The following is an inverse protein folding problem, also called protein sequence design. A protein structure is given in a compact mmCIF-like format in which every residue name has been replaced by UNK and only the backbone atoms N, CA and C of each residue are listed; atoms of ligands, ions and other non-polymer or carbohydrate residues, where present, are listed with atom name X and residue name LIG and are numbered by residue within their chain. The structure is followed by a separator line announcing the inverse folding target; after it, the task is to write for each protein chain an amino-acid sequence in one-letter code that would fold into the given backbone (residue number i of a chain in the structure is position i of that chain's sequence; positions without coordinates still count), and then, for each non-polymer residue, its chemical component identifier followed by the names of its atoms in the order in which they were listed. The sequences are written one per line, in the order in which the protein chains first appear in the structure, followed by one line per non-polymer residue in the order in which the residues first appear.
data_IF_221534433810
#
_entry.id   IF_221534433810
#
_cell.length_a   1.000
_cell.length_b   1.000
_cell.length_c   1.000
_cell.angle_alpha   90.00
_cell.angle_beta   90.00
_cell.angle_gamma   90.00
#
_symmetry.space_group_name_H-M   'P 1'
#
loop_
_entity.id
_entity.type
_entity.pdbx_description
1 polymer ?
#
# COMPACT_ATOMS: atom_id res chain seq x y z
N UNK A 1 -22.31 56.20 23.53
CA UNK A 1 -21.67 55.17 22.32
C UNK A 1 -20.74 55.39 21.91
N UNK A 2 -20.34 54.16 21.22
CA UNK A 2 -18.37 54.28 21.34
C UNK A 2 -18.49 53.05 20.48
N UNK A 3 -18.23 53.37 18.51
CA UNK A 3 -18.36 52.39 17.93
C UNK A 3 -16.48 51.47 17.84
N UNK A 4 -16.45 50.56 18.44
CA UNK A 4 -15.16 50.06 18.09
C UNK A 4 -15.07 48.99 16.73
N UNK A 5 -14.39 49.49 16.12
CA UNK A 5 -14.35 48.79 14.73
C UNK A 5 -13.97 47.82 14.52
N UNK A 6 -14.63 47.04 13.35
CA UNK A 6 -14.23 45.94 12.97
C UNK A 6 -13.22 45.47 12.58
N UNK A 7 -12.11 44.29 13.20
CA UNK A 7 -10.62 44.07 12.79
C UNK A 7 -10.75 43.46 11.50
N UNK A 8 -9.58 43.67 10.54
CA UNK A 8 -9.82 42.96 9.19
C UNK A 8 -9.36 41.43 9.44
N UNK A 9 -9.99 40.64 8.84
CA UNK A 9 -9.71 39.04 8.73
C UNK A 9 -8.96 38.96 7.42
N UNK A 10 -7.80 39.08 8.42
CA UNK A 10 -6.39 38.64 7.53
C UNK A 10 -6.88 37.17 7.22
N UNK A 11 -7.14 36.77 5.77
CA UNK A 11 -6.80 35.20 4.85
C UNK A 11 -5.94 34.41 5.85
N UNK A 12 -6.13 33.43 6.04
CA UNK A 12 -5.29 32.89 7.20
C UNK A 12 -4.96 31.71 5.57
N UNK A 13 -3.25 31.62 5.89
CA UNK A 13 -2.52 31.76 4.75
C UNK A 13 -3.24 30.28 4.33
N UNK A 14 -3.42 30.13 3.16
CA UNK A 14 -3.68 28.59 2.63
C UNK A 14 -2.87 27.98 2.67
N UNK A 15 -3.70 26.63 2.87
CA UNK A 15 -2.71 25.16 3.53
C UNK A 15 -2.04 24.99 1.33
N UNK A 16 -0.87 25.56 1.64
CA UNK A 16 0.13 25.05 0.27
C UNK A 16 0.44 23.62 1.05
N UNK A 17 0.13 22.15 0.62
CA UNK A 17 0.86 21.29 0.45
C UNK A 17 1.43 21.69 -0.33
N UNK A 18 3.01 21.82 -0.46
CA UNK A 18 4.22 22.04 -0.58
C UNK A 18 4.74 20.35 -1.15
N UNK A 19 4.37 20.19 -2.45
CA UNK A 19 4.29 18.80 -3.02
C UNK A 19 5.68 19.03 -3.83
N UNK A 20 6.40 19.56 -3.27
CA UNK A 20 8.19 19.35 -3.62
C UNK A 20 8.44 17.47 -4.33
N UNK A 21 8.07 17.16 -5.35
CA UNK A 21 8.30 15.97 -5.96
C UNK A 21 9.69 15.54 -5.18
N UNK A 22 9.56 15.13 -4.32
CA UNK A 22 10.57 14.43 -4.09
C UNK A 22 10.24 12.79 -4.57
N UNK A 23 11.49 12.74 -5.88
CA UNK A 23 11.59 11.32 -6.58
C UNK A 23 11.84 9.83 -5.64
N UNK A 24 11.85 10.05 -4.16
CA UNK A 24 12.27 9.20 -3.51
C UNK A 24 11.13 9.18 -2.05
N UNK A 25 10.28 9.79 -2.62
CA UNK A 25 8.84 10.21 -1.09
C UNK A 25 8.29 9.07 -0.89
N UNK A 26 7.93 8.24 -0.09
CA UNK A 26 7.11 7.22 0.42
C UNK A 26 6.39 7.03 -0.60
N UNK A 27 6.40 5.99 -1.79
CA UNK A 27 5.54 5.99 -2.69
C UNK A 27 3.99 5.09 -2.00
N UNK A 28 3.21 5.73 -2.77
CA UNK A 28 1.45 6.11 -1.97
C UNK A 28 1.55 4.93 -2.50
N UNK A 29 1.56 3.78 -1.06
CA UNK A 29 1.26 2.43 -1.73
C UNK A 29 -0.62 1.97 -1.69
N UNK A 30 -1.13 3.14 -0.72
CA UNK A 30 -2.38 3.25 -1.37
C UNK A 30 -3.11 3.11 -2.07
N UNK A 31 -2.51 4.21 -3.11
CA UNK A 31 -3.31 4.76 -4.73
C UNK A 31 -2.27 3.71 -5.92
N UNK A 32 -1.45 2.67 -5.23
CA UNK A 32 -1.19 2.00 -6.19
C UNK A 32 -1.87 0.68 -6.39
N UNK A 33 -2.02 0.09 -7.83
CA UNK A 33 -2.59 -0.88 -8.32
C UNK A 33 -2.38 -2.11 -7.17
N UNK A 34 -3.29 -2.62 -6.72
CA UNK A 34 -3.28 -3.91 -5.55
C UNK A 34 -3.86 -5.42 -6.69
N UNK A 35 -2.51 -6.36 -6.48
CA UNK A 35 -2.78 -7.59 -7.23
C UNK A 35 -3.57 -8.84 -5.98
N UNK A 36 -4.27 -9.67 -6.32
CA UNK A 36 -4.65 -10.77 -5.76
C UNK A 36 -3.16 -11.39 -6.51
N UNK A 37 -3.06 -12.89 -5.59
CA UNK A 37 -2.52 -13.86 -5.51
C UNK A 37 -2.69 -14.67 -7.01
N UNK A 38 -3.68 -14.83 -7.76
CA UNK A 38 -4.18 -15.86 -8.37
C UNK A 38 -4.04 -14.89 -9.64
N UNK A 39 -4.19 -13.34 -9.49
CA UNK A 39 -3.82 -13.01 -10.76
C UNK A 39 -2.11 -12.67 -11.02
N UNK A 40 -0.94 -13.24 -9.89
CA UNK A 40 0.13 -12.85 -9.83
C UNK A 40 0.79 -14.05 -10.10
N UNK A 41 0.37 -15.02 -9.84
CA UNK A 41 0.32 -16.63 -10.13
C UNK A 41 -0.06 -17.41 -11.78
N UNK A 42 -0.85 -16.30 -12.52
CA UNK A 42 -1.45 -16.43 -13.95
C UNK A 42 -0.14 -15.41 -14.66
N UNK A 43 -0.01 -13.94 -14.28
CA UNK A 43 1.51 -13.66 -14.29
C UNK A 43 2.90 -14.42 -14.79
N UNK A 44 3.10 -15.02 -13.69
CA UNK A 44 4.24 -15.61 -13.54
C UNK A 44 4.27 -17.23 -14.12
N UNK A 45 3.30 -17.74 -14.44
CA UNK A 45 3.09 -19.32 -15.11
C UNK A 45 3.33 -19.99 -13.81
N UNK A 46 2.73 -19.70 -12.30
CA UNK A 46 2.97 -20.65 -10.98
C UNK A 46 2.27 -20.80 -10.63
N UNK A 47 2.11 -22.34 -10.06
CA UNK A 47 0.99 -22.01 -8.63
C UNK A 47 0.35 -21.15 -7.55
N UNK A 48 -0.40 -20.98 -7.22
CA UNK A 48 -1.16 -19.59 -6.37
C UNK A 48 -0.14 -20.30 -4.85
N UNK A 49 -0.25 -21.73 -4.69
CA UNK A 49 0.62 -22.26 -2.98
C UNK A 49 1.68 -21.36 -3.06
N UNK A 50 2.90 -21.50 -4.31
CA UNK A 50 3.92 -20.74 -4.47
C UNK A 50 4.42 -19.65 -4.53
N UNK A 51 3.29 -18.99 -4.87
CA UNK A 51 2.98 -17.18 -5.00
C UNK A 51 2.53 -17.16 -3.53
N UNK A 52 1.53 -17.47 -2.93
CA UNK A 52 1.52 -17.53 -1.73
C UNK A 52 2.48 -17.18 -0.37
N UNK A 53 3.73 -18.52 -0.67
CA UNK A 53 4.66 -18.59 0.47
C UNK A 53 5.80 -17.63 -0.05
N UNK A 54 5.72 -17.10 -1.47
CA UNK A 54 7.08 -15.66 -1.74
C UNK A 54 6.45 -14.68 -0.75
N UNK A 55 5.26 -14.27 -0.92
CA UNK A 55 4.56 -13.17 -0.30
C UNK A 55 4.27 -12.85 0.61
N UNK A 56 3.97 -13.96 1.71
CA UNK A 56 4.05 -14.07 3.16
C UNK A 56 4.63 -13.84 4.08
N UNK A 57 6.05 -13.66 3.37
CA UNK A 57 6.62 -13.32 4.79
C UNK A 57 7.29 -11.79 3.68
N UNK A 58 6.84 -11.45 2.63
CA UNK A 58 7.43 -9.64 2.26
C UNK A 58 6.76 -8.65 3.05
N UNK A 59 7.37 -7.83 3.40
CA UNK A 59 6.74 -6.41 4.28
C UNK A 59 5.99 -5.66 3.42
N UNK A 60 5.32 -5.08 3.74
CA UNK A 60 3.99 -4.36 2.99
C UNK A 60 3.05 -4.91 1.69
N UNK A 61 2.60 -6.03 2.38
CA UNK A 61 1.78 -7.04 1.85
C UNK A 61 0.95 -6.85 2.39
N UNK A 62 -0.59 -6.48 1.73
CA UNK A 62 -1.67 -6.21 2.78
C UNK A 62 -2.23 -7.75 3.11
N UNK A 63 -2.27 -7.71 4.26
CA UNK A 63 -3.54 -9.29 5.27
C UNK A 63 -4.10 -8.95 5.95
N UNK A 64 -5.38 -9.66 4.32
CA UNK A 64 -6.67 -9.31 5.40
C UNK A 64 -6.99 -10.70 5.89
N UNK A 65 -6.89 -11.14 7.08
CA UNK A 65 -6.92 -12.30 7.97
C UNK A 65 -8.28 -11.81 8.65
N UNK A 66 -9.57 -12.63 8.80
CA UNK A 66 -9.98 -12.85 9.88
C UNK A 66 -9.52 -13.08 10.78
N UNK A 67 -9.23 -13.23 12.16
CA UNK A 67 -8.64 -13.91 13.33
C UNK A 67 -9.43 -15.45 13.15
N UNK A 68 -8.64 -16.21 13.43
CA UNK A 68 -8.60 -17.71 13.48
C UNK A 68 -8.90 -17.66 14.58
N UNK A 69 -10.55 -18.48 14.85
CA UNK A 69 -11.24 -18.85 16.17
C UNK A 69 -10.89 -20.70 16.49
N UNK A 70 -10.69 -20.83 17.66
CA UNK A 70 -10.62 -22.32 17.97
C UNK A 70 -11.03 -23.13 16.99
N UNK A 71 -12.22 -23.24 16.26
CA UNK A 71 -12.57 -24.17 15.22
C UNK A 71 -12.53 -23.77 14.05
N UNK A 72 -12.32 -22.77 13.52
CA UNK A 72 -12.60 -21.99 12.18
C UNK A 72 -11.43 -21.52 11.86
N UNK A 73 -10.39 -22.27 10.75
CA UNK A 73 -9.58 -21.59 9.58
C UNK A 73 -9.39 -20.42 9.10
N UNK A 74 -8.53 -19.62 9.56
CA UNK A 74 -8.48 -17.92 9.68
C UNK A 74 -8.36 -18.25 7.78
N UNK A 75 -9.65 -17.45 7.21
CA UNK A 75 -9.42 -17.20 5.98
C UNK A 75 -8.14 -15.94 5.92
N UNK A 76 -6.92 -15.95 4.88
CA UNK A 76 -6.25 -14.94 4.60
C UNK A 76 -6.11 -14.88 3.15
N UNK A 77 -6.60 -13.54 2.71
CA UNK A 77 -6.84 -12.52 1.94
C UNK A 77 -5.63 -11.85 1.51
N UNK A 78 -4.52 -11.98 0.67
CA UNK A 78 -3.46 -11.18 0.20
C UNK A 78 -3.55 -10.20 -1.06
N UNK A 79 -3.66 -9.06 -0.59
CA UNK A 79 -3.51 -8.06 -1.63
C UNK A 79 -1.76 -7.65 -1.53
N UNK A 80 -1.26 -7.56 -2.98
CA UNK A 80 -0.04 -6.99 -3.13
C UNK A 80 0.19 -5.95 -4.13
N UNK A 81 0.69 -4.96 -3.52
CA UNK A 81 0.90 -3.26 -4.47
C UNK A 81 1.91 -3.79 -5.25
N UNK A 82 1.56 -2.83 -6.69
CA UNK A 82 2.79 -3.05 -7.88
C UNK A 82 3.80 -3.27 -7.47
N UNK A 83 4.73 -2.49 -6.39
CA UNK A 83 5.75 -1.83 -6.00
C UNK A 83 6.68 -2.89 -5.42
N UNK A 84 5.73 -3.51 -4.84
CA UNK A 84 6.13 -4.53 -4.03
C UNK A 84 6.20 -5.94 -4.62
N UNK A 85 5.23 -6.15 -5.78
CA UNK A 85 5.58 -6.73 -6.82
C UNK A 85 6.54 -7.17 -7.47
N UNK A 86 7.09 -5.49 -8.23
CA UNK A 86 8.15 -5.40 -8.50
C UNK A 86 9.86 -5.76 -7.71
N UNK A 87 9.85 -5.48 -6.59
CA UNK A 87 10.55 -5.67 -5.33
C UNK A 87 11.02 -7.10 -5.61
N UNK A 88 10.10 -7.70 -5.72
CA UNK A 88 10.00 -9.47 -5.30
C UNK A 88 10.59 -10.28 -6.67
N UNK A 89 10.14 -9.84 -7.51
CA UNK A 89 10.76 -9.98 -9.08
C UNK A 89 12.28 -9.95 -9.12
N UNK A 90 12.47 -8.75 -8.49
CA UNK A 90 13.88 -8.35 -8.63
C UNK A 90 14.88 -9.01 -7.66
N UNK A 91 14.49 -9.29 -6.68
CA UNK A 91 15.01 -10.50 -5.87
C UNK A 91 14.79 -11.23 -6.35
N UNK A 92 13.59 -12.17 -6.80
CA UNK A 92 14.46 -13.60 -7.07
C UNK A 92 15.14 -13.54 -8.42
N UNK A 93 14.98 -12.31 -9.41
CA UNK A 93 16.10 -12.90 -10.25
C UNK A 93 17.54 -12.80 -10.25
N UNK A 94 17.69 -12.15 -8.90
CA UNK A 94 19.13 -12.24 -8.33
C UNK A 94 19.54 -13.21 -7.53
N UNK A 95 18.52 -14.23 -6.79
CA UNK A 95 18.80 -15.60 -6.31
C UNK A 95 19.08 -16.80 -7.23
N UNK A 96 19.21 -16.17 -8.93
CA UNK A 96 19.48 -17.17 -9.66
C UNK A 96 20.79 -17.14 -10.48
#
# INVERSE_FOLDING_TARGET
MSNSARRPIEPSDGFRPVSVGSPLGPVDLANEKHYSVIEIAKLWALSEKTVRKIFEREPGVIHWSTQERLHKRGYRTLRVPETILHRVHRKLRRAS
#
